data_IF_743913093561
#
_entry.id   IF_743913093561
#
_cell.length_a   1.000
_cell.length_b   1.000
_cell.length_c   1.000
_cell.angle_alpha   90.00
_cell.angle_beta   90.00
_cell.angle_gamma   90.00
#
_symmetry.space_group_name_H-M   'P 1'
#
loop_
_entity.id
_entity.type
_entity.pdbx_description
1 polymer ?
#
# COMPACT_ATOMS: atom_id res chain seq x y z
N UNK A 1 31.23 38.11 60.19
CA UNK A 1 31.99 37.31 59.04
C UNK A 1 30.58 36.40 58.52
N UNK A 2 29.96 37.02 57.26
CA UNK A 2 28.83 36.22 57.01
C UNK A 2 29.45 36.85 55.41
N UNK A 3 29.45 34.99 54.91
CA UNK A 3 29.54 34.18 53.18
C UNK A 3 28.49 34.34 52.86
N UNK A 4 28.01 35.33 51.88
CA UNK A 4 27.29 35.58 51.25
C UNK A 4 27.81 34.67 49.96
N UNK A 5 27.07 33.48 50.29
CA UNK A 5 27.01 32.26 48.68
C UNK A 5 25.98 33.07 47.69
N UNK A 6 26.48 33.59 46.75
CA UNK A 6 25.79 34.06 45.34
C UNK A 6 25.32 32.72 44.90
N UNK A 7 23.77 32.46 45.06
CA UNK A 7 23.56 31.07 44.16
C UNK A 7 22.95 32.02 42.76
N UNK A 8 23.90 31.24 41.66
CA UNK A 8 24.01 31.43 39.61
C UNK A 8 22.44 31.36 39.72
N UNK A 9 21.76 31.54 39.28
CA UNK A 9 20.12 31.21 39.18
C UNK A 9 20.98 30.92 37.63
N UNK A 10 20.70 29.39 37.61
CA UNK A 10 20.96 29.05 36.03
C UNK A 10 19.91 28.69 35.20
N UNK A 11 18.60 29.51 35.48
CA UNK A 11 17.61 28.93 34.84
C UNK A 11 16.89 29.72 33.55
N UNK A 12 17.78 31.04 33.32
CA UNK A 12 17.40 32.17 32.30
C UNK A 12 18.07 31.50 30.86
N UNK A 13 18.97 30.93 30.47
CA UNK A 13 19.39 30.42 29.34
C UNK A 13 18.26 29.39 28.55
N UNK A 14 17.96 28.46 29.24
CA UNK A 14 17.06 27.77 28.47
C UNK A 14 15.58 28.13 28.07
N UNK A 15 14.92 29.00 27.91
CA UNK A 15 13.84 29.59 27.61
C UNK A 15 14.53 29.99 26.12
N UNK A 16 15.19 30.84 26.08
CA UNK A 16 15.86 31.68 24.78
C UNK A 16 16.51 30.59 23.71
N UNK A 17 17.29 29.26 24.32
CA UNK A 17 17.90 28.46 23.90
C UNK A 17 16.71 27.41 23.37
N UNK A 18 15.71 27.01 24.00
CA UNK A 18 14.38 26.29 22.80
C UNK A 18 13.59 27.42 21.92
N UNK A 19 13.71 28.32 22.05
CA UNK A 19 12.82 29.29 21.18
C UNK A 19 13.56 29.91 20.25
N UNK A 20 15.07 29.66 20.32
CA UNK A 20 16.22 29.62 18.74
C UNK A 20 15.98 28.44 17.82
N UNK A 21 15.67 27.08 18.58
CA UNK A 21 15.39 25.67 17.93
C UNK A 21 13.87 26.12 17.47
N UNK A 22 13.19 26.70 17.82
CA UNK A 22 11.89 26.96 17.37
C UNK A 22 11.72 27.96 15.81
N UNK A 23 13.06 27.70 14.83
CA UNK A 23 13.21 27.91 13.66
C UNK A 23 11.97 26.99 12.98
N UNK A 24 10.90 27.76 12.69
CA UNK A 24 10.08 27.20 11.85
C UNK A 24 10.40 26.97 10.79
N UNK A 25 11.29 25.61 10.57
CA UNK A 25 10.88 24.82 8.87
C UNK A 25 9.69 24.74 9.19
N UNK A 26 9.17 25.37 8.07
CA UNK A 26 7.43 25.98 7.52
C UNK A 26 7.20 24.23 7.30
N UNK A 27 5.99 23.86 8.69
CA UNK A 27 5.42 22.52 8.32
C UNK A 27 5.57 21.83 7.10
N UNK A 28 6.53 21.05 6.82
CA UNK A 28 6.20 20.31 5.43
C UNK A 28 5.31 20.07 4.97
N UNK A 29 4.46 19.48 6.53
CA UNK A 29 2.92 18.58 6.51
C UNK A 29 1.80 19.49 5.92
N UNK A 30 1.87 20.88 6.60
CA UNK A 30 1.12 22.27 5.66
C UNK A 30 0.76 21.99 4.08
N UNK A 31 2.01 21.71 3.34
CA UNK A 31 1.54 21.58 2.07
C UNK A 31 1.47 20.09 1.92
N UNK A 32 1.89 19.34 2.19
CA UNK A 32 1.35 17.67 1.42
C UNK A 32 -0.07 17.64 2.45
N UNK A 33 -1.29 18.11 2.28
CA UNK A 33 -2.38 17.79 2.07
C UNK A 33 -2.91 16.07 1.64
N UNK A 34 -3.29 15.34 1.83
CA UNK A 34 -3.53 13.97 1.75
C UNK A 34 -4.09 14.09 0.11
N UNK A 35 -5.15 14.68 -0.05
CA UNK A 35 -5.28 14.46 -1.56
C UNK A 35 -3.92 14.57 -2.86
N UNK A 36 -3.25 15.74 -1.95
CA UNK A 36 -2.28 16.26 -2.89
C UNK A 36 -1.17 15.24 -2.83
N UNK A 37 -1.08 14.46 -1.62
CA UNK A 37 0.15 13.34 -1.42
C UNK A 37 -0.84 12.61 -2.27
N UNK A 38 -1.74 11.84 -2.30
CA UNK A 38 -2.23 10.88 -3.30
C UNK A 38 -2.93 10.81 -4.75
N UNK A 39 -2.70 12.84 -5.70
CA UNK A 39 -2.10 12.92 -6.50
C UNK A 39 -0.90 12.72 -6.93
N UNK A 40 0.03 13.17 -6.15
CA UNK A 40 1.86 12.74 -6.19
C UNK A 40 1.81 11.67 -6.71
N UNK A 41 1.97 10.61 -5.48
CA UNK A 41 1.68 9.37 -5.15
C UNK A 41 1.14 8.37 -6.84
N UNK A 42 -0.09 8.68 -6.94
CA UNK A 42 -0.82 8.48 -7.87
C UNK A 42 0.22 8.96 -9.27
N UNK A 43 0.36 9.67 -9.99
CA UNK A 43 1.38 10.04 -11.58
C UNK A 43 2.57 9.73 -11.25
N UNK A 44 3.21 9.05 -9.41
CA UNK A 44 4.54 8.38 -9.78
C UNK A 44 4.27 6.94 -10.18
N UNK A 45 3.27 6.55 -9.86
CA UNK A 45 2.79 5.17 -9.85
C UNK A 45 2.74 5.12 -11.45
N UNK A 46 1.93 6.03 -12.01
CA UNK A 46 1.86 5.92 -13.28
C UNK A 46 2.97 6.05 -14.31
N UNK A 47 4.23 6.99 -13.75
CA UNK A 47 5.37 7.55 -14.67
C UNK A 47 6.10 6.58 -14.30
N UNK A 48 6.43 5.43 -13.12
CA UNK A 48 7.18 4.22 -12.76
C UNK A 48 7.04 3.57 -13.48
N UNK A 49 5.48 2.69 -13.49
CA UNK A 49 5.18 1.95 -14.40
C UNK A 49 4.09 2.00 -15.62
N UNK A 50 4.53 2.29 -16.11
CA UNK A 50 3.55 3.16 -17.21
C UNK A 50 2.74 2.03 -18.30
N UNK A 51 3.79 0.74 -18.38
CA UNK A 51 3.59 -0.54 -18.78
C UNK A 51 2.77 -1.34 -18.34
N UNK A 52 2.13 -1.76 -16.73
CA UNK A 52 1.41 -2.11 -16.06
C UNK A 52 0.31 -0.98 -16.06
N UNK A 53 0.41 0.07 -16.04
CA UNK A 53 -1.15 0.71 -15.96
C UNK A 53 -1.89 0.67 -17.29
N UNK A 54 -1.12 0.38 -18.46
CA UNK A 54 -1.87 0.63 -19.58
C UNK A 54 -1.79 -0.92 -20.61
N UNK A 55 -1.20 -1.95 -19.36
CA UNK A 55 -1.85 -3.24 -20.00
C UNK A 55 -0.60 -4.20 -21.01
N UNK A 56 0.68 -3.14 -21.19
CA UNK A 56 1.64 -3.67 -21.93
C UNK A 56 2.74 -4.88 -20.80
N UNK A 57 2.62 -4.87 -20.14
CA UNK A 57 2.90 -5.68 -19.00
C UNK A 57 2.50 -6.18 -18.12
N UNK A 58 2.81 -7.50 -17.17
CA UNK A 58 2.64 -7.42 -16.16
C UNK A 58 3.40 -8.14 -15.65
N UNK A 59 3.21 -8.12 -14.09
CA UNK A 59 4.32 -9.01 -13.30
C UNK A 59 3.67 -10.75 -13.42
N UNK A 60 4.29 -11.31 -13.89
CA UNK A 60 4.76 -12.67 -14.25
C UNK A 60 5.82 -13.61 -13.92
N UNK A 61 5.90 -13.31 -12.67
CA UNK A 61 7.08 -13.88 -12.20
C UNK A 61 6.91 -15.15 -10.88
N UNK A 62 7.69 -16.03 -11.15
CA UNK A 62 7.86 -17.16 -9.45
C UNK A 62 6.29 -17.22 -9.65
N UNK A 63 5.69 -17.29 -8.19
CA UNK A 63 5.00 -17.77 -7.23
C UNK A 63 3.73 -16.94 -7.87
N UNK A 64 3.47 -15.67 -8.61
CA UNK A 64 3.11 -15.03 -9.10
C UNK A 64 2.05 -15.63 -10.58
N UNK A 65 3.15 -16.34 -11.37
CA UNK A 65 2.48 -16.87 -12.12
C UNK A 65 2.16 -18.24 -12.46
N UNK A 66 2.98 -18.95 -10.93
CA UNK A 66 2.57 -20.43 -10.57
C UNK A 66 1.26 -20.52 -10.09
N UNK A 67 0.74 -19.56 -8.72
CA UNK A 67 -0.12 -20.18 -7.97
C UNK A 67 -1.36 -18.40 -8.11
N UNK A 68 -0.58 -17.29 -8.29
CA UNK A 68 -1.26 -16.14 -8.70
C UNK A 68 -1.83 -16.01 -9.90
N UNK A 69 -1.84 -15.97 -10.53
CA UNK A 69 -2.68 -16.41 -11.66
C UNK A 69 -3.21 -17.29 -12.31
N UNK A 70 -3.20 -18.81 -11.70
CA UNK A 70 -3.97 -19.91 -12.23
C UNK A 70 -5.37 -19.71 -11.36
N UNK A 71 -5.17 -19.63 -9.86
CA UNK A 71 -6.12 -18.94 -8.61
C UNK A 71 -6.87 -17.85 -8.78
N UNK A 72 -6.37 -16.88 -9.42
CA UNK A 72 -7.33 -16.00 -9.85
C UNK A 72 -8.55 -16.21 -11.26
N UNK A 73 -7.60 -16.79 -12.23
CA UNK A 73 -8.12 -17.14 -13.41
C UNK A 73 -9.35 -17.83 -12.96
N UNK A 74 -9.15 -19.07 -12.30
CA UNK A 74 -10.07 -19.85 -11.75
C UNK A 74 -11.42 -19.24 -11.00
N UNK A 75 -10.83 -18.27 -9.91
CA UNK A 75 -11.97 -17.27 -9.21
C UNK A 75 -12.63 -16.81 -9.88
N UNK A 76 -12.06 -15.74 -11.24
CA UNK A 76 -13.09 -15.29 -12.13
C UNK A 76 -13.84 -16.23 -13.57
N UNK A 77 -13.24 -16.94 -13.78
CA UNK A 77 -14.12 -18.13 -14.39
C UNK A 77 -15.73 -18.83 -13.28
N UNK A 78 -14.98 -19.13 -12.07
CA UNK A 78 -16.84 -19.42 -11.61
C UNK A 78 -17.33 -18.19 -11.05
N UNK A 79 -16.75 -17.14 -11.06
CA UNK A 79 -17.78 -15.55 -10.68
C UNK A 79 -18.54 -15.48 -12.20
N UNK A 80 -17.95 -15.56 -12.99
CA UNK A 80 -18.83 -15.20 -14.17
C UNK A 80 -19.77 -16.14 -14.73
N UNK A 81 -19.47 -17.36 -14.99
CA UNK A 81 -20.53 -18.58 -14.50
C UNK A 81 -21.43 -18.49 -13.68
N UNK A 82 -21.22 -17.93 -12.52
CA UNK A 82 -22.42 -17.86 -11.06
C UNK A 82 -21.91 -19.20 -10.16
N UNK A 83 -20.66 -19.78 -10.22
CA UNK A 83 -20.74 -20.69 -9.41
C UNK A 83 -19.55 -20.21 -7.91
N UNK A 84 -19.63 -20.71 -6.98
CA UNK A 84 -19.35 -20.64 -5.92
C UNK A 84 -17.79 -21.66 -5.72
N UNK A 85 -16.82 -20.94 -5.88
CA UNK A 85 -15.29 -21.90 -6.69
C UNK A 85 -15.19 -23.28 -4.82
N UNK A 86 -15.92 -23.73 -4.53
CA UNK A 86 -15.63 -24.46 -3.42
C UNK A 86 -14.32 -25.40 -3.81
N UNK A 87 -14.18 -26.52 -4.47
CA UNK A 87 -13.21 -26.85 -4.95
C UNK A 87 -12.80 -27.08 -6.71
N UNK A 88 -11.10 -26.61 -6.60
CA UNK A 88 -10.95 -26.44 -8.39
C UNK A 88 -10.36 -28.06 -8.52
N UNK A 89 -10.97 -28.23 -9.19
CA UNK A 89 -10.22 -30.04 -10.26
C UNK A 89 -8.91 -29.66 -10.93
N UNK A 90 -8.33 -28.27 -11.13
CA UNK A 90 -7.31 -28.15 -12.06
C UNK A 90 -6.12 -28.59 -11.37
N UNK A 91 -5.74 -28.05 -10.17
CA UNK A 91 -4.97 -27.99 -9.27
C UNK A 91 -4.31 -29.56 -8.41
N UNK A 92 -3.42 -29.83 -8.04
CA UNK A 92 -3.03 -30.91 -7.57
C UNK A 92 -4.25 -32.00 -6.97
N UNK A 93 -4.51 -32.45 -8.16
CA UNK A 93 -5.71 -33.24 -8.28
C UNK A 93 -6.48 -32.82 -7.77
N UNK A 94 -7.30 -31.75 -7.61
CA UNK A 94 -8.05 -31.70 -6.74
C UNK A 94 -8.25 -31.10 -5.00
N UNK A 95 -8.03 -29.35 -5.21
CA UNK A 95 -8.31 -29.21 -3.73
C UNK A 95 -9.37 -27.91 -3.22
N UNK A 96 -9.03 -27.87 -2.12
CA UNK A 96 -10.47 -26.92 -1.79
C UNK A 96 -10.14 -25.20 -2.04
N UNK A 97 -10.88 -24.80 -2.70
CA UNK A 97 -10.59 -23.61 -3.24
C UNK A 97 -10.78 -22.65 -1.79
N UNK A 98 -11.94 -22.51 -1.63
CA UNK A 98 -12.21 -21.71 -0.44
C UNK A 98 -11.98 -21.21 1.19
N UNK A 99 -11.08 -22.87 1.60
CA UNK A 99 -10.72 -23.72 2.29
C UNK A 99 -8.65 -23.33 2.33
N UNK A 100 -8.34 -22.30 1.39
CA UNK A 100 -7.37 -21.91 1.22
C UNK A 100 -6.96 -20.48 1.77
N UNK A 101 -6.14 -19.68 2.19
CA UNK A 101 -5.68 -18.55 2.59
C UNK A 101 -5.63 -17.36 1.26
N UNK A 102 -4.73 -18.02 0.45
CA UNK A 102 -3.83 -17.73 -0.75
C UNK A 102 -4.69 -17.61 -1.72
N UNK A 103 -5.73 -17.89 -1.60
CA UNK A 103 -6.79 -17.57 -3.16
C UNK A 103 -7.03 -16.36 -2.98
N UNK A 104 -7.52 -15.56 -1.54
CA UNK A 104 -8.11 -14.10 -1.66
C UNK A 104 -9.15 -13.70 -1.95
N UNK A 105 -10.37 -15.11 -1.86
CA UNK A 105 -11.47 -14.78 -2.48
C UNK A 105 -12.79 -14.23 -1.86
N UNK A 106 -12.50 -13.74 -0.27
CA UNK A 106 -12.67 -12.93 0.16
C UNK A 106 -12.66 -11.72 0.75
N UNK A 107 -11.19 -11.26 -0.27
CA UNK A 107 -10.02 -10.31 -0.52
C UNK A 107 -10.75 -9.09 -0.88
N UNK A 108 -11.22 -7.79 -0.95
CA UNK A 108 -12.48 -6.70 -1.48
C UNK A 108 -11.31 -6.84 -2.33
N UNK A 109 -9.90 -6.26 -2.47
CA UNK A 109 -9.37 -5.81 -3.82
C UNK A 109 -9.27 -6.97 -4.94
N UNK A 110 -9.73 -8.24 -4.46
CA UNK A 110 -9.54 -9.32 -5.82
C UNK A 110 -10.54 -9.32 -6.53
N UNK A 111 -11.40 -7.93 -6.10
CA UNK A 111 -12.35 -8.18 -7.12
C UNK A 111 -11.77 -7.46 -8.79
N UNK A 112 -10.80 -6.65 -8.36
CA UNK A 112 -9.76 -6.23 -9.56
C UNK A 112 -10.06 -7.32 -10.58
N UNK A 113 -9.01 -8.75 -10.12
CA UNK A 113 -9.40 -9.79 -10.91
C UNK A 113 -10.62 -10.50 -11.92
N UNK A 114 -12.18 -9.98 -11.52
CA UNK A 114 -13.66 -10.16 -12.09
C UNK A 114 -13.53 -9.06 -13.21
N UNK A 115 -13.29 -7.73 -12.83
CA UNK A 115 -13.35 -6.94 -13.72
C UNK A 115 -12.60 -6.58 -14.43
N UNK A 116 -11.54 -6.44 -14.50
CA UNK A 116 -10.29 -6.27 -15.36
C UNK A 116 -9.67 -7.66 -16.23
N UNK A 117 -9.23 -7.60 -17.21
CA UNK A 117 -8.75 -8.89 -18.63
C UNK A 117 -7.99 -9.44 -17.38
N UNK A 118 -7.58 -10.69 -17.44
CA UNK A 118 -6.35 -11.56 -17.22
C UNK A 118 -5.10 -11.37 -18.42
N UNK A 119 -3.95 -10.96 -17.81
CA UNK A 119 -3.27 -10.61 -16.86
C UNK A 119 -3.33 -9.48 -16.26
N UNK A 120 -3.89 -8.40 -16.73
CA UNK A 120 -3.60 -6.94 -17.00
C UNK A 120 -3.95 -6.93 -15.12
N UNK A 121 -5.02 -7.32 -14.85
CA UNK A 121 -5.62 -7.15 -13.78
C UNK A 121 -4.64 -7.44 -11.98
N UNK A 122 -4.07 -8.66 -12.66
CA UNK A 122 -2.77 -8.94 -11.64
C UNK A 122 -1.51 -7.82 -11.52
N UNK A 123 -1.26 -6.75 -12.13
CA UNK A 123 -0.55 -5.45 -12.48
C UNK A 123 -1.66 -4.68 -11.75
N UNK A 124 -3.03 -4.45 -12.08
CA UNK A 124 -3.55 -3.64 -11.44
C UNK A 124 -3.42 -3.94 -9.75
N UNK A 125 -3.66 -5.10 -9.32
CA UNK A 125 -3.82 -5.56 -8.02
C UNK A 125 -2.29 -5.47 -6.96
N UNK A 126 -1.02 -5.44 -7.74
CA UNK A 126 -0.27 -4.87 -6.94
C UNK A 126 0.31 -3.51 -7.00
N UNK A 127 -0.19 -2.56 -7.93
CA UNK A 127 -0.54 -1.38 -7.95
C UNK A 127 -1.33 -0.91 -7.28
N UNK A 128 -2.62 -0.92 -6.94
CA UNK A 128 -3.34 -1.09 -5.98
C UNK A 128 -2.93 -0.64 -4.49
N UNK A 129 -2.44 -2.37 -3.98
CA UNK A 129 -1.84 -2.13 -2.72
C UNK A 129 -0.59 -1.18 -2.44
N UNK A 130 0.08 -0.89 -3.48
CA UNK A 130 1.13 -0.29 -3.43
C UNK A 130 0.89 1.47 -3.16
N UNK A 131 -0.12 1.85 -3.78
CA UNK A 131 -1.02 3.36 -3.45
C UNK A 131 -2.00 3.40 -2.13
N UNK A 132 -2.23 2.16 -2.03
CA UNK A 132 -2.57 2.34 -0.56
C UNK A 132 -2.11 2.32 0.36
N UNK A 133 -0.93 1.32 0.50
CA UNK A 133 0.41 1.10 1.44
C UNK A 133 1.10 2.77 1.43
N UNK A 134 1.14 3.75 0.67
CA UNK A 134 1.51 5.14 0.73
C UNK A 134 1.02 5.80 1.30
N UNK A 135 -0.83 5.96 1.26
CA UNK A 135 -1.90 6.24 1.78
C UNK A 135 -1.94 5.94 3.32
N UNK A 136 -1.62 4.93 3.58
CA UNK A 136 -1.41 4.44 5.25
C UNK A 136 -0.22 4.87 5.40
N UNK A 137 0.68 4.96 5.09
CA UNK A 137 1.86 5.17 5.60
C UNK A 137 1.79 7.15 5.58
N UNK A 138 1.24 8.09 4.79
CA UNK A 138 0.97 9.42 4.69
C UNK A 138 -0.28 9.58 6.05
N UNK A 139 -0.88 8.42 6.34
CA UNK A 139 -2.11 8.67 7.55
C UNK A 139 -1.59 8.12 8.56
N UNK A 140 -0.57 7.95 9.11
CA UNK A 140 0.37 7.44 10.14
C UNK A 140 1.31 8.62 10.42
N UNK A 141 1.91 9.20 9.75
CA UNK A 141 2.99 10.14 9.93
C UNK A 141 2.50 11.49 10.11
#
# INVERSE_FOLDING_TARGET
MTSRTAEISGNEALPAYSAALDVRIGDPSAWLTAPRFALLLLLLIIGFFPDLVFGAKTFLFRDYALFGYPLAHYNREAFWHGEVPLWNPLNNCGIPYLAQWNTMFFYPLSLVYLLLPMPWSLGWFCLLHLFLAGLGMHCLA
#
